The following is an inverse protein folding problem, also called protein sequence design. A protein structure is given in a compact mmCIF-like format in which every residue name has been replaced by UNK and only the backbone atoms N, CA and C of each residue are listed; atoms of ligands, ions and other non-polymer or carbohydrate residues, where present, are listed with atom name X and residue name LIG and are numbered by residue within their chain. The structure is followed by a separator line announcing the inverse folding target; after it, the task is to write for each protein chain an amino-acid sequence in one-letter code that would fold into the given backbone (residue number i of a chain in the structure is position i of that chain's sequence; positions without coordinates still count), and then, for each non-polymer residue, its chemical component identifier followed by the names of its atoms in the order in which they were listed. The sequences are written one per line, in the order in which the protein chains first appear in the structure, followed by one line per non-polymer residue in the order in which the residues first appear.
data_IF_649572795618
#
_entry.id   IF_649572795618
#
_cell.length_a   1.000
_cell.length_b   1.000
_cell.length_c   1.000
_cell.angle_alpha   90.00
_cell.angle_beta   90.00
_cell.angle_gamma   90.00
#
_symmetry.space_group_name_H-M   'P 1'
#
loop_
_entity.id
_entity.type
_entity.pdbx_description
1 polymer ?
#
# COMPACT_ATOMS: atom_id res chain seq x y z
N UNK A 1 -8.36 -6.89 17.98
CA UNK A 1 -7.04 -6.53 18.51
C UNK A 1 -5.87 -6.02 17.84
N UNK A 2 -5.05 -5.35 18.24
CA UNK A 2 -3.45 -4.96 17.17
C UNK A 2 -3.30 -6.09 17.84
N UNK A 3 -2.53 -6.44 19.12
CA UNK A 3 -1.55 -8.03 19.25
C UNK A 3 -1.75 -8.91 19.09
N UNK A 4 -3.39 -9.44 18.63
CA UNK A 4 -3.71 -10.43 17.61
C UNK A 4 -3.43 -10.62 16.35
N UNK A 5 -3.33 -9.14 15.21
CA UNK A 5 -3.04 -9.18 14.57
C UNK A 5 -2.26 -8.92 14.54
N UNK A 6 -1.04 -8.45 14.86
CA UNK A 6 0.77 -8.67 15.06
C UNK A 6 1.49 -9.99 15.11
N UNK A 7 0.73 -10.61 16.14
CA UNK A 7 1.33 -12.40 16.17
C UNK A 7 0.91 -13.08 14.90
N UNK A 8 -0.29 -12.73 14.39
CA UNK A 8 -0.67 -13.75 13.08
C UNK A 8 0.09 -13.11 11.92
N UNK A 9 0.65 -11.77 11.38
CA UNK A 9 1.12 -11.29 10.45
C UNK A 9 2.72 -12.03 10.89
N UNK A 10 3.19 -11.72 12.12
CA UNK A 10 4.55 -11.88 12.22
C UNK A 10 4.83 -13.60 12.15
N UNK A 11 3.42 -14.45 12.57
CA UNK A 11 3.51 -15.85 12.39
C UNK A 11 3.80 -16.45 10.38
N UNK A 12 2.65 -15.31 9.48
CA UNK A 12 3.05 -15.56 8.04
C UNK A 12 3.86 -14.84 7.50
N UNK A 13 4.88 -14.26 8.12
CA UNK A 13 6.29 -13.83 7.37
C UNK A 13 5.90 -12.29 6.78
N UNK A 14 4.66 -11.91 7.64
CA UNK A 14 3.89 -10.21 6.40
C UNK A 14 5.81 -9.18 7.20
N UNK A 15 6.48 -8.97 6.10
CA UNK A 15 7.48 -7.89 6.36
C UNK A 15 7.31 -6.38 6.76
N UNK A 16 5.93 -5.97 6.81
CA UNK A 16 5.33 -4.74 7.28
C UNK A 16 3.99 -4.65 7.61
N UNK A 17 3.25 -3.79 8.60
CA UNK A 17 2.38 -3.82 8.90
C UNK A 17 1.95 -2.21 9.05
N UNK A 18 1.28 -1.89 8.63
CA UNK A 18 0.53 -0.09 8.53
C UNK A 18 -0.40 0.16 9.41
N UNK A 19 -0.62 0.31 10.46
CA UNK A 19 -1.49 1.01 11.45
C UNK A 19 -1.94 2.82 11.40
N UNK A 20 -3.13 2.65 11.16
CA UNK A 20 -3.83 4.13 11.10
C UNK A 20 -4.28 4.67 12.04
N UNK A 21 -4.55 6.34 12.21
CA UNK A 21 -5.18 6.64 13.09
C UNK A 21 -6.74 7.22 13.02
N UNK A 22 -6.90 7.22 11.82
CA UNK A 22 -8.66 7.34 12.05
C UNK A 22 -9.10 6.21 13.05
N UNK A 23 -10.54 6.56 13.13
CA UNK A 23 -11.11 6.28 14.21
C UNK A 23 -12.21 5.14 13.57
N UNK A 24 -12.69 4.01 13.90
CA UNK A 24 -13.01 2.83 13.49
C UNK A 24 -14.37 2.72 13.01
N UNK A 25 -15.24 3.37 13.77
CA UNK A 25 -16.79 3.80 13.27
C UNK A 25 -17.32 4.34 12.15
N UNK A 26 -15.88 4.96 11.75
CA UNK A 26 -16.47 6.10 10.51
C UNK A 26 -15.41 6.47 9.50
N UNK A 27 -14.39 5.21 9.61
CA UNK A 27 -13.19 5.13 8.79
C UNK A 27 -13.44 5.01 7.03
N UNK A 28 -12.59 5.56 6.59
CA UNK A 28 -12.60 5.97 5.11
C UNK A 28 -11.94 5.27 4.25
N UNK A 29 -11.98 4.74 3.11
CA UNK A 29 -10.51 4.77 2.12
C UNK A 29 -10.31 5.89 1.28
N UNK A 30 -8.97 5.99 0.99
CA UNK A 30 -8.34 6.80 -0.05
C UNK A 30 -7.63 8.15 0.53
N UNK A 31 -7.32 8.86 0.08
CA UNK A 31 -6.09 9.73 0.42
C UNK A 31 -7.04 11.21 0.91
N UNK A 32 -7.23 11.97 1.95
CA UNK A 32 -7.81 13.26 2.78
C UNK A 32 -9.42 12.62 2.93
N UNK A 33 -10.00 11.66 2.86
CA UNK A 33 -10.81 11.19 3.19
C UNK A 33 -11.22 11.01 4.79
N UNK A 34 -10.27 11.05 5.47
CA UNK A 34 -10.31 10.77 6.94
C UNK A 34 -11.85 11.54 7.19
N UNK A 35 -13.04 10.93 8.05
CA UNK A 35 -13.69 11.83 8.68
C UNK A 35 -13.74 12.49 10.09
N UNK A 36 -12.35 11.34 10.70
CA UNK A 36 -12.33 11.84 12.15
C UNK A 36 -10.90 10.47 12.52
N UNK A 37 -9.92 11.32 12.59
CA UNK A 37 -8.61 10.65 13.67
C UNK A 37 -8.90 10.58 14.94
N UNK A 38 -8.05 9.55 15.86
CA UNK A 38 -8.40 9.33 16.84
C UNK A 38 -7.35 10.13 17.70
N UNK A 39 -8.06 10.05 19.08
CA UNK A 39 -7.47 11.16 20.41
C UNK A 39 -5.59 10.41 20.25
N UNK A 40 -5.00 10.80 20.55
CA UNK A 40 -3.47 10.89 19.99
C UNK A 40 -2.91 9.73 21.34
N UNK A 41 -3.33 9.63 22.55
CA UNK A 41 -3.04 8.38 23.35
C UNK A 41 -3.67 7.29 23.11
N UNK A 42 -4.70 7.16 22.16
CA UNK A 42 -5.26 5.85 21.72
C UNK A 42 -4.51 5.44 20.77
N UNK A 43 -4.15 6.07 19.57
CA UNK A 43 -3.09 5.47 18.56
C UNK A 43 -1.39 5.34 19.06
N UNK A 44 -1.29 6.01 19.97
CA UNK A 44 -0.15 5.38 20.76
C UNK A 44 -0.03 4.61 21.15
N UNK A 45 -0.81 4.19 22.25
CA UNK A 45 -1.45 3.30 22.37
C UNK A 45 -1.20 1.40 21.89
N UNK A 46 -1.85 1.89 20.76
CA UNK A 46 -1.79 0.63 19.77
C UNK A 46 -0.43 0.82 19.42
N UNK A 47 -0.24 1.80 18.75
CA UNK A 47 1.42 1.63 18.57
C UNK A 47 2.57 0.79 19.30
N UNK A 48 2.45 1.42 20.48
CA UNK A 48 3.16 0.80 21.62
C UNK A 48 3.02 -0.79 21.56
N UNK A 49 1.90 -1.71 21.37
CA UNK A 49 1.45 -2.46 21.50
C UNK A 49 1.71 -3.45 20.53
N UNK A 50 1.78 -2.93 19.15
CA UNK A 50 1.93 -3.62 17.89
C UNK A 50 3.46 -3.71 18.21
N UNK A 51 4.48 -2.48 18.49
CA UNK A 51 5.72 -2.96 18.82
C UNK A 51 6.63 -3.92 20.41
N UNK A 52 5.26 -3.79 20.89
CA UNK A 52 5.93 -4.86 21.83
C UNK A 52 5.31 -6.25 21.61
N UNK A 53 4.58 -6.63 20.60
CA UNK A 53 4.05 -7.48 20.64
C UNK A 53 4.84 -8.64 19.35
N UNK A 54 5.35 -7.60 18.62
CA UNK A 54 6.31 -8.33 17.27
C UNK A 54 7.33 -9.17 17.84
N UNK A 55 7.26 -10.74 17.88
CA UNK A 55 8.84 -11.02 18.37
C UNK A 55 9.53 -11.58 17.06
N UNK A 56 9.25 -11.50 15.78
CA UNK A 56 10.86 -10.73 14.83
C UNK A 56 10.57 -9.62 14.86
N UNK A 57 11.89 -9.57 14.12
CA UNK A 57 12.22 -7.69 14.37
C UNK A 57 12.54 -7.41 13.20
N UNK A 58 12.31 -8.14 12.52
CA UNK A 58 11.93 -7.84 10.92
C UNK A 58 10.65 -7.35 10.35
N UNK A 59 9.58 -7.70 11.02
CA UNK A 59 8.62 -6.81 11.15
C UNK A 59 8.22 -5.52 11.63
N UNK A 60 8.04 -5.15 10.62
CA UNK A 60 8.04 -3.06 10.84
C UNK A 60 6.72 -2.91 10.94
N UNK A 61 6.63 -1.78 11.66
CA UNK A 61 5.68 -1.28 11.87
C UNK A 61 5.13 0.23 11.34
N UNK A 62 4.59 0.25 10.76
CA UNK A 62 4.18 1.63 10.01
C UNK A 62 3.43 2.54 10.68
N UNK A 63 3.33 3.90 11.09
CA UNK A 63 2.29 4.51 11.25
C UNK A 63 1.66 5.12 10.60
N UNK A 64 0.58 4.91 10.12
CA UNK A 64 -0.10 6.14 9.00
C UNK A 64 -0.72 7.13 10.02
N UNK A 65 -0.54 8.08 9.12
CA UNK A 65 -1.24 9.37 9.80
C UNK A 65 -2.04 9.94 8.88
N UNK A 66 -3.38 9.93 9.07
CA UNK A 66 -4.91 10.36 8.18
C UNK A 66 -5.48 11.49 8.78
N UNK A 67 -4.63 12.29 9.70
CA UNK A 67 -4.62 13.83 9.80
C UNK A 67 -4.98 14.73 9.21
N UNK A 68 -4.25 14.45 8.21
CA UNK A 68 -3.61 15.77 6.90
C UNK A 68 -4.77 16.67 6.08
N UNK A 69 -6.08 16.13 6.03
CA UNK A 69 -7.18 16.62 5.51
C UNK A 69 -7.83 16.99 7.16
N UNK A 70 -7.64 17.22 8.16
CA UNK A 70 -8.23 17.53 9.46
C UNK A 70 -7.45 18.79 9.73
N UNK A 71 -6.33 18.06 9.65
CA UNK A 71 -4.83 18.96 10.68
C UNK A 71 -4.04 19.71 10.06
N UNK A 72 -4.32 19.21 8.74
CA UNK A 72 -3.44 19.75 8.00
C UNK A 72 -1.88 19.34 8.44
N UNK A 73 -1.07 20.12 7.40
CA UNK A 73 0.44 19.01 7.45
C UNK A 73 1.35 19.23 8.73
N UNK A 74 0.83 21.07 9.75
CA UNK A 74 1.38 20.95 10.95
C UNK A 74 1.06 19.85 11.56
N UNK A 75 -0.42 19.59 11.41
CA UNK A 75 -0.80 18.16 12.74
C UNK A 75 -0.21 17.49 12.34
N UNK A 76 -0.11 17.36 11.46
CA UNK A 76 0.40 15.38 10.86
C UNK A 76 1.61 15.20 10.95
N UNK A 77 2.83 16.75 11.16
CA UNK A 77 3.66 15.91 11.35
C UNK A 77 3.86 16.25 12.93
N UNK A 78 3.65 16.49 13.59
CA UNK A 78 3.41 16.21 15.17
C UNK A 78 2.95 15.38 15.43
N UNK A 79 2.12 14.61 14.87
CA UNK A 79 1.21 13.18 15.06
C UNK A 79 2.50 12.33 14.94
N UNK A 80 3.14 12.00 13.96
CA UNK A 80 3.86 11.57 13.28
C UNK A 80 5.32 11.63 13.98
N UNK A 81 5.65 12.28 14.65
CA UNK A 81 7.07 12.41 15.62
C UNK A 81 6.48 11.67 16.91
N UNK A 82 5.39 12.53 17.29
CA UNK A 82 4.86 11.09 18.34
C UNK A 82 4.52 10.24 18.25
N UNK A 83 4.68 9.49 16.84
CA UNK A 83 4.33 8.26 16.51
C UNK A 83 5.71 6.96 16.45
N UNK A 84 6.82 7.84 16.09
CA UNK A 84 8.12 7.45 15.71
C UNK A 84 8.42 7.45 17.34
N UNK A 85 7.87 8.17 18.34
CA UNK A 85 8.85 8.50 19.76
C UNK A 85 8.00 7.11 20.39
N UNK A 86 7.00 6.94 19.89
CA UNK A 86 6.48 5.64 20.11
C UNK A 86 6.38 4.13 20.19
N UNK A 87 7.58 4.49 19.03
CA UNK A 87 8.41 3.19 18.73
C UNK A 87 7.91 2.13 17.11
N UNK A 88 7.61 3.13 16.95
CA UNK A 88 7.05 3.01 15.05
C UNK A 88 8.31 3.13 14.42
N UNK A 89 8.48 2.24 13.67
CA UNK A 89 9.74 2.42 12.27
C UNK A 89 9.92 3.34 11.40
N UNK A 90 8.48 3.42 10.96
CA UNK A 90 8.39 4.16 10.17
C UNK A 90 6.94 5.20 10.04
N UNK A 91 6.51 5.80 9.46
CA UNK A 91 5.28 6.85 9.01
C UNK A 91 5.09 7.36 7.56
N UNK A 92 3.96 6.92 7.53
CA UNK A 92 3.20 7.32 6.39
C UNK A 92 2.07 8.39 6.31
N UNK A 93 2.40 9.75 5.69
CA UNK A 93 1.11 10.84 5.61
C UNK A 93 0.34 10.98 4.03
N UNK A 94 -0.72 10.03 4.47
CA UNK A 94 -1.41 10.05 2.97
C UNK A 94 -2.14 11.26 2.50
N UNK A 95 -2.12 11.99 1.07
CA UNK A 95 -2.41 12.80 0.68
C UNK A 95 -1.67 14.09 0.56
N UNK A 96 -0.62 14.21 1.02
CA UNK A 96 0.11 15.51 0.69
C UNK A 96 0.45 15.06 -0.77
N UNK A 97 0.69 16.64 -1.53
CA UNK A 97 0.01 16.79 -3.24
C UNK A 97 1.41 17.58 -3.72
N UNK A 98 1.73 18.74 -2.48
CA UNK A 98 2.70 19.59 -3.55
C UNK A 98 4.40 19.14 -3.54
N UNK A 99 5.27 18.86 -4.14
CA UNK A 99 6.72 18.74 -4.52
C UNK A 99 7.10 19.79 -2.98
N UNK A 100 6.77 21.16 -2.83
CA UNK A 100 7.41 21.48 -0.93
C UNK A 100 6.67 20.51 -0.11
N UNK A 101 5.50 20.39 0.21
CA UNK A 101 4.83 19.77 1.08
C UNK A 101 5.83 18.45 1.48
N UNK A 102 6.01 17.68 0.51
CA UNK A 102 6.71 16.39 0.51
C UNK A 102 7.82 16.48 0.77
N UNK A 103 8.77 17.62 0.45
CA UNK A 103 10.22 17.74 0.77
C UNK A 103 10.28 18.14 2.41
N UNK A 104 9.13 18.78 2.80
CA UNK A 104 8.63 19.38 4.30
C UNK A 104 8.94 17.83 4.60
N UNK A 105 7.95 16.82 4.33
CA UNK A 105 7.95 15.13 5.07
C UNK A 105 9.05 14.94 4.93
N UNK A 106 9.79 14.51 3.84
CA UNK A 106 10.85 14.25 4.01
C UNK A 106 12.29 14.37 5.11
N UNK A 107 12.15 15.71 4.43
CA UNK A 107 13.23 16.22 5.27
C UNK A 107 12.80 16.29 6.90
N UNK A 108 11.66 16.61 7.32
CA UNK A 108 11.29 16.36 9.05
C UNK A 108 11.38 15.27 9.77
N UNK A 109 11.58 14.12 8.91
CA UNK A 109 11.40 12.37 9.13
C UNK A 109 12.94 11.71 8.55
N UNK A 110 13.36 12.52 7.93
CA UNK A 110 15.00 12.19 7.18
C UNK A 110 15.91 11.29 8.53
N UNK A 111 15.84 9.62 8.16
CA UNK A 111 16.73 8.38 8.59
C UNK A 111 15.45 7.75 9.59
N UNK A 112 14.31 8.32 9.56
CA UNK A 112 13.25 7.55 9.72
C UNK A 112 12.53 6.56 8.45
N UNK A 113 11.85 5.33 8.68
CA UNK A 113 11.47 4.73 7.63
C UNK A 113 10.09 5.68 6.95
N UNK A 114 10.11 5.93 5.76
CA UNK A 114 8.85 7.35 5.43
C UNK A 114 8.16 6.35 4.10
N UNK A 115 7.01 6.47 4.01
CA UNK A 115 5.93 6.01 2.50
C UNK A 115 5.60 7.22 2.30
N UNK A 116 5.76 6.98 0.82
CA UNK A 116 5.11 8.15 0.40
C UNK A 116 3.65 7.55 -1.10
N UNK A 117 2.41 7.85 -1.00
CA UNK A 117 1.42 7.30 -1.93
C UNK A 117 1.58 7.86 -3.62
N UNK A 118 1.78 7.64 -4.33
CA UNK A 118 1.26 8.28 -5.86
C UNK A 118 0.03 7.38 -6.55
N UNK A 119 -0.50 8.65 -6.94
CA UNK A 119 -2.35 8.22 -7.07
C UNK A 119 -2.04 9.27 -8.56
N UNK A 120 -3.09 8.24 -9.90
CA UNK A 120 -2.73 8.22 -10.39
C UNK A 120 -3.66 9.96 -11.11
N UNK A 121 -4.63 10.41 -10.50
CA UNK A 121 -5.71 11.56 -9.99
C UNK A 121 -5.10 12.38 -9.06
N UNK A 122 -3.66 12.56 -9.39
CA UNK A 122 -3.15 13.92 -8.80
C UNK A 122 -2.21 14.82 -9.66
N UNK A 123 -1.83 16.14 -9.43
CA UNK A 123 -0.76 16.60 -10.26
C UNK A 123 0.22 16.27 -10.15
N UNK A 124 0.83 15.79 -9.43
CA UNK A 124 2.30 15.52 -8.91
C UNK A 124 2.25 14.13 -8.71
N UNK A 125 3.13 13.58 -9.59
CA UNK A 125 3.53 12.20 -10.39
C UNK A 125 4.97 12.13 -10.29
N UNK A 126 5.96 12.11 -9.42
CA UNK A 126 7.21 11.82 -9.09
C UNK A 126 8.12 10.48 -9.31
N UNK A 127 9.26 10.98 -9.74
CA UNK A 127 10.19 9.07 -9.93
C UNK A 127 10.13 9.04 -8.46
N UNK A 128 10.17 7.31 -8.35
CA UNK A 128 10.74 6.93 -7.19
C UNK A 128 12.03 7.56 -6.86
N UNK A 129 13.02 7.71 -7.83
CA UNK A 129 14.91 8.49 -7.24
C UNK A 129 14.16 10.07 -6.93
N UNK A 130 13.33 10.37 -7.21
CA UNK A 130 13.03 11.82 -6.73
C UNK A 130 12.58 12.04 -5.56
N UNK A 131 11.71 11.12 -4.99
CA UNK A 131 10.91 10.93 -3.82
C UNK A 131 12.51 10.61 -3.15
N UNK A 132 13.21 9.72 -3.18
CA UNK A 132 14.52 9.17 -2.23
C UNK A 132 15.45 10.18 -2.10
N UNK A 133 15.38 10.83 -2.83
CA UNK A 133 16.16 12.18 -2.77
C UNK A 133 15.62 13.35 -1.69
N UNK A 134 14.33 13.39 -1.52
CA UNK A 134 13.59 13.88 -0.38
C UNK A 134 13.57 13.34 1.00
N UNK A 135 13.30 12.33 0.92
CA UNK A 135 14.39 11.42 1.79
C UNK A 135 12.78 10.28 1.91
N UNK A 136 12.23 9.92 1.39
CA UNK A 136 11.03 8.99 1.61
C UNK A 136 11.80 7.67 1.07
N UNK A 137 11.54 6.83 1.59
CA UNK A 137 11.88 5.06 1.57
C UNK A 137 11.51 4.09 0.86
N UNK A 138 10.20 4.54 0.66
CA UNK A 138 9.29 3.52 -0.54
C UNK A 138 8.28 4.23 -0.65
N UNK A 139 7.81 4.15 -2.34
CA UNK A 139 6.40 4.58 -2.98
C UNK A 139 6.12 3.15 -3.23
N UNK A 140 4.24 3.84 -2.92
CA UNK A 140 3.36 2.96 -2.94
C UNK A 140 2.49 3.27 -4.14
N UNK A 141 1.54 2.39 -4.85
CA UNK A 141 1.07 3.07 -6.05
C UNK A 141 -0.68 1.90 -6.08
N UNK A 142 -0.93 2.34 -4.73
CA UNK A 142 -2.47 1.88 -4.64
C UNK A 142 -3.23 0.61 -5.74
N UNK A 143 -3.57 1.77 -6.59
CA UNK A 143 -4.41 1.79 -7.48
C UNK A 143 -4.11 1.19 -9.22
N UNK A 144 -2.48 1.36 -8.92
CA UNK A 144 -2.25 1.40 -10.40
C UNK A 144 -2.57 0.11 -11.08
N UNK A 145 -2.02 -1.02 -10.67
CA UNK A 145 -2.28 -2.59 -11.22
C UNK A 145 -3.85 -2.90 -11.05
N UNK A 146 -3.90 -2.72 -10.06
CA UNK A 146 -6.05 -2.81 -9.87
C UNK A 146 -7.01 -2.43 -11.06
N UNK A 147 -6.60 -0.77 -11.19
CA UNK A 147 -7.71 -0.57 -12.06
C UNK A 147 -7.40 -1.13 -13.51
N UNK A 148 -6.06 -1.14 -14.05
CA UNK A 148 -5.56 -1.73 -15.29
C UNK A 148 -6.49 -2.82 -15.09
N UNK A 149 -6.17 -4.18 -14.43
CA UNK A 149 -6.49 -5.26 -14.41
C UNK A 149 -8.13 -5.58 -14.52
N UNK A 150 -8.86 -4.32 -13.32
CA UNK A 150 -10.32 -4.41 -13.88
C UNK A 150 -10.54 -3.71 -15.11
N UNK A 151 -10.36 -3.10 -15.99
CA UNK A 151 -10.44 -2.00 -17.24
C UNK A 151 -10.29 -3.45 -18.30
N UNK A 152 -9.22 -4.39 -18.24
CA UNK A 152 -9.08 -5.64 -19.17
C UNK A 152 -9.70 -6.44 -18.72
N UNK A 153 -10.17 -7.04 -17.72
CA UNK A 153 -11.38 -8.06 -17.27
C UNK A 153 -12.73 -7.52 -17.61
N UNK A 154 -13.13 -6.01 -17.20
CA UNK A 154 -14.68 -5.82 -18.00
C UNK A 154 -13.97 -5.74 -19.82
N UNK A 155 -13.56 -5.32 -20.15
CA UNK A 155 -13.72 -5.24 -21.82
C UNK A 155 -13.48 -6.98 -21.99
N UNK A 156 -13.17 -7.99 -21.26
CA UNK A 156 -13.25 -8.84 -22.03
C UNK A 156 -14.26 -9.55 -21.57
N UNK A 157 -15.26 -9.23 -20.88
CA UNK A 157 -16.54 -9.55 -20.00
C UNK A 157 -17.59 -8.57 -20.80
N UNK A 158 -17.77 -7.25 -21.72
CA UNK A 158 -18.74 -6.93 -22.03
C UNK A 158 -18.52 -7.26 -23.77
N UNK A 159 -17.38 -8.13 -24.20
CA UNK A 159 -17.27 -8.89 -25.36
C UNK A 159 -17.82 -10.26 -25.23
N UNK A 160 -17.80 -10.67 -24.47
CA UNK A 160 -18.59 -12.24 -24.04
C UNK A 160 -20.10 -12.13 -23.95
N UNK A 161 -20.69 -10.49 -23.31
CA UNK A 161 -21.79 -10.45 -23.53
C UNK A 161 -22.67 -10.44 -24.55
N UNK A 162 -21.76 -9.06 -25.12
CA UNK A 162 -22.31 -8.80 -26.62
C UNK A 162 -22.07 -10.09 -27.72
N UNK A 163 -21.36 -10.80 -27.92
CA UNK A 163 -21.03 -12.15 -28.32
C UNK A 163 -22.51 -12.97 -28.29
N UNK A 164 -23.25 -13.03 -26.45
CA UNK A 164 -24.18 -13.57 -26.27
C UNK A 164 -25.35 -12.97 -26.78
N UNK A 165 -25.54 -11.94 -26.84
CA UNK A 165 -26.59 -10.88 -27.21
C UNK A 165 -26.66 -10.49 -28.48
N UNK A 166 -26.21 -10.71 -29.48
CA UNK A 166 -26.23 -10.27 -30.44
C UNK A 166 -25.38 -10.82 -31.86
N UNK A 167 -25.14 -11.46 -31.41
CA UNK A 167 -23.87 -12.46 -31.52
C UNK A 167 -22.55 -11.69 -32.54
N UNK A 168 -22.40 -10.59 -31.62
CA UNK A 168 -20.71 -9.63 -32.26
C UNK A 168 -19.61 -10.65 -31.98
N UNK A 169 -18.55 -11.42 -32.24
CA UNK A 169 -17.91 -12.35 -32.16
C UNK A 169 -16.69 -11.15 -31.31
N UNK A 170 -16.13 -11.66 -29.66
CA UNK A 170 -15.00 -11.52 -29.64
C UNK A 170 -14.24 -11.16 -30.13
N UNK A 171 -12.73 -10.04 -29.79
CA UNK A 171 -11.93 -10.19 -30.28
C UNK A 171 -10.76 -10.95 -30.04
N UNK A 172 -10.13 -11.92 -30.79
CA UNK A 172 -9.16 -13.04 -29.91
C UNK A 172 -7.64 -12.28 -29.77
N UNK A 173 -6.93 -12.87 -28.60
CA UNK A 173 -5.64 -12.40 -28.49
C UNK A 173 -4.92 -12.67 -29.55
N UNK A 174 -4.04 -11.34 -30.12
CA UNK A 174 -3.30 -11.16 -31.61
C UNK A 174 -2.05 -12.13 -31.41
N UNK A 175 -1.61 -12.63 -30.01
CA UNK A 175 -0.64 -13.28 -29.64
C UNK A 175 -1.14 -14.44 -28.35
N UNK A 176 -1.98 -15.11 -28.94
CA UNK A 176 -2.28 -16.07 -27.84
C UNK A 176 -1.46 -17.20 -27.25
N UNK A 177 -0.03 -17.58 -28.09
CA UNK A 177 0.40 -18.07 -27.17
C UNK A 177 1.88 -17.72 -26.66
N UNK A 178 2.03 -16.18 -26.78
CA UNK A 178 2.95 -15.55 -26.47
C UNK A 178 2.27 -15.06 -24.99
N UNK A 179 1.10 -14.88 -24.70
CA UNK A 179 0.13 -14.71 -23.62
C UNK A 179 0.21 -15.85 -22.57
N UNK A 180 -0.22 -17.33 -23.45
CA UNK A 180 0.29 -18.71 -22.58
C UNK A 180 1.64 -18.90 -22.12
N UNK A 181 2.33 -18.35 -22.98
CA UNK A 181 4.16 -18.63 -22.40
C UNK A 181 4.35 -17.65 -20.89
N UNK A 182 3.80 -16.39 -21.51
CA UNK A 182 3.66 -15.62 -20.00
C UNK A 182 3.38 -16.30 -18.51
N UNK A 183 2.07 -16.84 -18.95
CA UNK A 183 1.32 -17.25 -17.95
C UNK A 183 2.09 -18.52 -17.04
N UNK A 184 2.32 -19.84 -18.10
CA UNK A 184 3.49 -20.42 -17.54
C UNK A 184 4.77 -19.93 -17.04
N UNK A 185 5.36 -19.17 -17.25
CA UNK A 185 6.75 -18.93 -16.65
C UNK A 185 6.51 -17.98 -14.93
N UNK A 186 5.38 -16.91 -15.54
CA UNK A 186 4.73 -16.34 -14.13
C UNK A 186 4.23 -17.09 -13.05
N UNK A 187 3.43 -18.83 -13.49
CA UNK A 187 3.69 -19.67 -12.60
C UNK A 187 4.64 -20.72 -12.14
N UNK A 188 5.68 -20.54 -12.68
CA UNK A 188 6.85 -21.52 -12.62
C UNK A 188 6.77 -22.89 -13.34
N UNK A 189 5.75 -22.76 -13.83
CA UNK A 189 5.26 -24.31 -14.12
C UNK A 189 6.44 -25.42 -14.35
N UNK A 190 8.03 -24.59 -14.96
CA UNK A 190 8.84 -25.96 -15.28
C UNK A 190 9.36 -25.58 -14.17
N UNK A 191 9.62 -25.17 -12.82
CA UNK A 191 10.45 -25.36 -11.98
C UNK A 191 9.60 -26.21 -10.79
N UNK A 192 7.95 -26.17 -10.76
CA UNK A 192 7.59 -27.14 -10.13
C UNK A 192 7.35 -28.64 -10.55
N UNK A 193 7.44 -28.98 -12.08
CA UNK A 193 7.12 -29.69 -13.03
C UNK A 193 8.70 -30.20 -12.62
N UNK A 194 9.84 -30.14 -12.90
CA UNK A 194 11.14 -30.02 -12.68
C UNK A 194 11.59 -30.94 -10.88
N UNK A 195 10.97 -30.21 -10.63
CA UNK A 195 11.03 -30.25 -9.03
C UNK A 195 10.00 -32.03 -8.59
N UNK A 196 8.96 -32.32 -8.94
CA UNK A 196 8.17 -33.55 -8.97
C UNK A 196 8.91 -34.31 -9.73
N UNK A 197 9.35 -34.33 -11.04
CA UNK A 197 10.15 -35.55 -11.81
C UNK A 197 11.61 -35.90 -10.56
N UNK A 198 12.38 -35.04 -9.91
CA UNK A 198 12.91 -35.77 -9.05
C UNK A 198 12.14 -36.35 -7.97
N UNK A 199 11.29 -36.74 -7.88
CA UNK A 199 10.80 -37.68 -7.19
C UNK A 199 9.89 -38.83 -7.08
N UNK A 200 10.11 -39.09 -8.53
CA UNK A 200 9.00 -40.26 -9.40
C UNK A 200 10.56 -40.85 -10.04
#
# INVERSE_FOLDING_TARGET
SVVRMVRIYDELGVGAVVLEDQIREVKQSGNNNARRVAPHDEIIRKLRAAVETRSDKDLMVIARCDAYAIEGLEGSLKRCDAYLKAGADGVFIPGVSTVEELERVGKTFRGSYQIVDMLENRPTWLKPSELAAMGFSQVVYPNFVMLRTMLATNDALMQLQRFATDDSPPVLLSDFEGARALFREIVREEEWSSLEQRFR
#
